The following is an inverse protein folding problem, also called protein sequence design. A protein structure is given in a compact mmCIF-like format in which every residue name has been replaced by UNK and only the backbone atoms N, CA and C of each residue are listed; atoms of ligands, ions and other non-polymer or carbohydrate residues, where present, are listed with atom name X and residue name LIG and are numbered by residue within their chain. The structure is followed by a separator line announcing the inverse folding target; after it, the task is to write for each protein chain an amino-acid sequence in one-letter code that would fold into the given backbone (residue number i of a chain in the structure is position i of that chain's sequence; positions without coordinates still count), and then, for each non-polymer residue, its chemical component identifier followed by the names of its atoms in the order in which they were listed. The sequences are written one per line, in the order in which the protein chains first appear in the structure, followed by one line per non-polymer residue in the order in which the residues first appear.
data_IF_916973885853
#
_entry.id   IF_916973885853
#
_cell.length_a   1.000
_cell.length_b   1.000
_cell.length_c   1.000
_cell.angle_alpha   90.00
_cell.angle_beta   90.00
_cell.angle_gamma   90.00
#
_symmetry.space_group_name_H-M   'P 1'
#
loop_
_entity.id
_entity.type
_entity.pdbx_description
1 polymer ?
#
# COMPACT_ATOMS: atom_id res chain seq x y z
N UNK A 1 -35.99 4.39 -23.83
CA UNK A 1 -35.00 5.08 -23.03
C UNK A 1 -34.93 5.15 -22.09
N UNK A 2 -33.81 4.59 -21.36
CA UNK A 2 -33.05 4.83 -20.13
C UNK A 2 -32.15 4.26 -20.09
N UNK A 3 -30.72 5.17 -19.82
CA UNK A 3 -29.33 4.53 -19.83
C UNK A 3 -29.29 4.39 -18.48
N UNK A 4 -29.32 3.29 -17.69
CA UNK A 4 -28.79 3.72 -16.46
C UNK A 4 -27.17 3.88 -16.41
N UNK A 5 -26.59 5.04 -15.76
CA UNK A 5 -25.39 5.91 -15.38
C UNK A 5 -24.58 4.57 -14.35
N UNK A 6 -23.96 3.56 -15.07
CA UNK A 6 -23.30 2.72 -13.85
C UNK A 6 -22.13 3.61 -13.71
N UNK A 7 -21.90 4.28 -12.12
CA UNK A 7 -20.95 4.82 -11.70
C UNK A 7 -19.69 3.61 -12.21
N UNK A 8 -19.15 4.28 -12.59
CA UNK A 8 -17.45 3.33 -12.79
C UNK A 8 -17.11 3.85 -11.11
N UNK A 9 -17.07 3.25 -10.09
CA UNK A 9 -16.09 3.42 -9.07
C UNK A 9 -15.11 2.87 -9.47
N UNK A 10 -13.99 3.44 -10.00
CA UNK A 10 -12.56 3.21 -10.01
C UNK A 10 -11.85 2.83 -8.84
N UNK A 11 -11.97 1.79 -8.39
CA UNK A 11 -10.95 1.09 -6.81
C UNK A 11 -9.84 1.40 -7.14
N UNK A 12 -8.90 2.55 -6.77
CA UNK A 12 -7.53 2.64 -6.48
C UNK A 12 -7.25 1.83 -5.80
N UNK A 13 -6.77 0.56 -6.07
CA UNK A 13 -6.02 -0.51 -5.38
C UNK A 13 -4.68 0.15 -5.75
N UNK A 14 -4.15 1.18 -4.63
CA UNK A 14 -2.95 1.25 -4.18
C UNK A 14 -2.02 0.06 -3.51
N UNK A 15 -1.26 -0.25 -4.53
CA UNK A 15 -0.41 -1.28 -4.48
C UNK A 15 0.47 -1.71 -3.40
N UNK A 16 -0.29 -1.77 -1.97
CA UNK A 16 0.53 -1.18 -0.52
C UNK A 16 0.40 -2.55 0.33
N UNK A 17 -0.02 -3.49 -0.64
CA UNK A 17 0.14 -5.14 0.44
C UNK A 17 0.33 -6.40 -0.77
N UNK A 18 1.73 -7.00 -1.12
CA UNK A 18 2.39 -7.68 -1.46
C UNK A 18 4.20 -8.18 -0.31
N UNK A 19 4.06 -8.40 0.46
CA UNK A 19 5.44 -8.68 0.93
C UNK A 19 5.96 -9.52 -0.17
N UNK A 20 5.88 -10.29 -1.07
CA UNK A 20 6.27 -10.71 -2.03
C UNK A 20 6.84 -10.18 -3.23
N UNK A 21 7.06 -8.77 -3.29
CA UNK A 21 8.39 -8.35 -4.20
C UNK A 21 9.64 -7.76 -3.54
N UNK A 22 9.77 -7.68 -1.69
CA UNK A 22 10.53 -7.75 -1.10
C UNK A 22 11.29 -8.39 -1.43
N UNK A 23 11.19 -9.86 -1.43
CA UNK A 23 12.55 -10.76 -2.00
C UNK A 23 13.26 -10.67 -3.56
N UNK A 24 13.03 -9.82 -4.50
CA UNK A 24 13.50 -9.48 -5.75
C UNK A 24 14.61 -8.18 -5.27
N UNK A 25 14.15 -7.51 -4.58
CA UNK A 25 15.48 -6.45 -4.30
C UNK A 25 16.83 -7.03 -3.96
N UNK A 26 17.72 -7.16 -4.55
CA UNK A 26 19.50 -7.12 -3.79
C UNK A 26 19.11 -6.79 -2.41
N UNK A 27 19.93 -7.44 -1.45
CA UNK A 27 20.24 -7.06 -0.55
C UNK A 27 21.16 -5.71 -0.16
N UNK A 28 21.38 -4.64 -0.24
CA UNK A 28 22.10 -3.67 -0.60
C UNK A 28 21.39 -2.01 -0.95
N UNK A 29 20.22 -1.70 -1.95
CA UNK A 29 20.64 -0.57 -2.53
C UNK A 29 18.81 -0.29 -2.46
N UNK A 30 18.43 0.41 -1.40
CA UNK A 30 17.46 1.50 -0.71
C UNK A 30 16.57 0.77 0.15
N UNK A 31 16.98 1.61 1.22
CA UNK A 31 15.84 2.07 2.28
C UNK A 31 14.80 2.67 1.73
N UNK A 32 13.54 1.67 2.17
CA UNK A 32 12.22 2.25 2.37
C UNK A 32 12.33 3.64 2.36
N UNK A 33 11.39 4.71 1.30
CA UNK A 33 11.80 5.98 1.60
C UNK A 33 10.86 6.22 2.79
N UNK A 34 11.64 7.59 3.92
CA UNK A 34 10.98 7.89 4.88
C UNK A 34 9.78 8.62 4.73
N UNK A 35 8.84 8.61 5.69
CA UNK A 35 7.63 9.13 5.39
C UNK A 35 7.91 10.56 5.19
N UNK A 36 9.40 11.59 5.74
CA UNK A 36 9.05 13.04 5.26
C UNK A 36 9.61 12.79 3.60
N UNK A 37 10.83 11.97 3.34
CA UNK A 37 11.10 11.51 1.64
C UNK A 37 9.77 11.29 0.73
N UNK A 38 8.50 10.53 1.49
CA UNK A 38 7.37 10.56 0.84
C UNK A 38 6.14 11.93 0.76
N UNK A 39 6.26 12.48 1.85
CA UNK A 39 5.71 13.81 1.48
C UNK A 39 6.45 14.69 1.27
N UNK A 40 7.82 14.58 0.96
CA UNK A 40 7.67 15.99 0.38
C UNK A 40 8.34 15.39 -1.36
N UNK A 41 8.29 14.13 -1.62
CA UNK A 41 7.82 13.98 -3.42
C UNK A 41 6.23 14.37 -3.28
N UNK A 42 5.12 14.57 -2.66
CA UNK A 42 3.99 14.70 -2.48
C UNK A 42 3.62 16.11 -2.91
N UNK A 43 4.73 16.98 -2.24
CA UNK A 43 4.42 18.36 -2.19
C UNK A 43 5.17 19.02 -3.31
N UNK A 44 6.43 18.19 -4.33
CA UNK A 44 6.74 18.57 -5.38
C UNK A 44 5.72 18.49 -6.44
N UNK A 45 4.65 17.67 -6.47
CA UNK A 45 3.78 17.32 -7.27
C UNK A 45 2.30 18.36 -7.69
N UNK A 46 2.18 18.37 -5.94
CA UNK A 46 0.86 19.24 -5.70
C UNK A 46 1.33 20.33 -4.55
N UNK A 47 1.95 20.74 -4.56
CA UNK A 47 2.69 21.89 -3.89
C UNK A 47 2.09 21.80 -2.41
N UNK A 48 1.97 21.30 -1.28
CA UNK A 48 1.46 21.40 0.07
C UNK A 48 1.91 22.18 1.06
N UNK A 49 1.10 23.03 1.95
CA UNK A 49 1.19 23.57 2.60
C UNK A 49 1.71 23.08 3.77
N UNK A 50 2.58 23.98 4.64
CA UNK A 50 3.22 23.26 5.65
C UNK A 50 2.65 22.39 6.74
N UNK A 51 0.98 22.96 7.27
CA UNK A 51 0.20 21.84 7.83
C UNK A 51 -0.20 20.48 7.36
N UNK A 52 -0.20 20.58 6.17
CA UNK A 52 -0.56 19.57 5.38
C UNK A 52 1.04 18.49 5.33
N UNK A 53 2.18 19.08 4.86
CA UNK A 53 2.86 18.61 5.23
C UNK A 53 3.36 18.02 6.62
N UNK A 54 3.36 18.60 7.63
CA UNK A 54 3.41 18.12 9.19
C UNK A 54 2.04 17.32 9.55
N UNK A 55 1.20 17.49 9.15
CA UNK A 55 -0.08 15.97 9.07
C UNK A 55 0.14 14.90 8.34
N UNK A 56 0.26 14.86 7.09
CA UNK A 56 0.63 13.92 6.57
C UNK A 56 2.35 12.78 7.15
N UNK A 57 3.40 13.90 7.36
CA UNK A 57 4.83 12.88 8.34
C UNK A 57 3.99 12.70 9.35
N UNK A 58 3.35 12.96 10.52
CA UNK A 58 2.38 12.05 11.19
C UNK A 58 1.69 11.16 11.19
N UNK A 59 0.87 10.91 9.96
CA UNK A 59 -0.01 10.44 9.79
C UNK A 59 1.05 8.69 9.31
N UNK A 60 1.56 9.47 8.21
CA UNK A 60 2.34 8.34 7.93
C UNK A 60 3.21 7.49 8.72
N UNK A 61 3.93 8.43 9.73
CA UNK A 61 4.72 7.34 10.99
C UNK A 61 4.00 6.82 11.58
N UNK A 62 2.51 7.59 12.14
CA UNK A 62 1.62 6.03 13.07
C UNK A 62 1.10 5.12 12.19
N UNK A 63 0.70 5.47 11.00
CA UNK A 63 0.36 4.40 10.50
C UNK A 63 1.76 3.09 10.20
N UNK A 64 2.74 3.57 9.80
CA UNK A 64 3.84 2.22 9.69
C UNK A 64 4.39 1.91 11.16
N UNK A 65 4.00 2.75 12.17
CA UNK A 65 4.52 2.27 13.36
C UNK A 65 3.45 1.25 13.52
N UNK A 66 1.95 1.72 13.81
CA UNK A 66 1.06 0.67 13.80
C UNK A 66 0.89 -0.88 12.84
N UNK A 67 1.13 -0.54 11.83
CA UNK A 67 1.64 -1.80 11.07
C UNK A 67 2.59 -2.77 11.14
N UNK A 68 3.74 -2.48 11.82
CA UNK A 68 5.45 -2.59 11.94
C UNK A 68 5.02 -3.47 13.48
N UNK A 69 3.75 -2.93 14.20
CA UNK A 69 3.39 -3.67 15.73
C UNK A 69 2.73 -4.65 15.06
N UNK A 70 1.37 -4.84 14.31
CA UNK A 70 0.48 -5.72 13.73
C UNK A 70 1.26 -6.81 13.13
N UNK A 71 2.23 -6.71 12.35
CA UNK A 71 3.16 -6.97 11.50
C UNK A 71 4.49 -8.26 12.46
N UNK A 72 4.99 -7.30 13.50
CA UNK A 72 5.07 -8.57 14.58
C UNK A 72 4.49 -9.46 15.17
N UNK A 73 3.16 -8.90 15.83
CA UNK A 73 1.89 -9.70 16.58
C UNK A 73 1.84 -10.97 15.36
N UNK A 74 1.70 -10.68 14.11
CA UNK A 74 1.03 -11.94 13.56
C UNK A 74 2.72 -12.84 12.91
N UNK A 75 3.79 -12.19 12.77
CA UNK A 75 5.10 -13.33 12.77
C UNK A 75 5.31 -14.11 14.47
N UNK A 76 4.43 -13.48 15.54
CA UNK A 76 4.97 -14.44 16.50
C UNK A 76 3.69 -15.23 16.72
N UNK A 77 1.97 -15.02 16.36
CA UNK A 77 1.26 -15.87 16.10
C UNK A 77 1.26 -17.08 15.20
N UNK A 78 2.02 -16.46 13.95
CA UNK A 78 2.69 -17.61 13.12
C UNK A 78 3.74 -18.59 13.69
N UNK A 79 4.98 -18.31 14.13
CA UNK A 79 5.20 -19.41 15.37
C UNK A 79 4.47 -20.05 16.35
N UNK A 80 3.64 -19.65 16.87
CA UNK A 80 3.11 -20.41 17.95
C UNK A 80 2.14 -21.22 17.08
N UNK A 81 1.63 -20.57 16.05
CA UNK A 81 1.01 -21.97 15.18
C UNK A 81 1.86 -23.18 14.23
N UNK A 82 3.81 -23.14 14.30
CA UNK A 82 4.08 -23.54 13.76
C UNK A 82 5.06 -24.67 15.01
N UNK A 83 5.03 -24.05 16.55
CA UNK A 83 4.88 -24.87 17.50
C UNK A 83 4.17 -25.86 17.64
N UNK A 84 2.51 -25.68 17.44
CA UNK A 84 2.02 -26.43 17.64
C UNK A 84 1.85 -27.72 17.04
N UNK A 85 2.35 -27.48 16.25
CA UNK A 85 2.69 -29.09 15.27
C UNK A 85 3.21 -29.99 16.23
N UNK A 86 2.69 -30.89 16.75
CA UNK A 86 3.19 -32.41 17.36
C UNK A 86 1.97 -33.18 17.94
N UNK A 87 2.52 -34.76 18.27
CA UNK A 87 1.84 -35.84 18.40
C UNK A 87 1.03 -35.34 19.18
N UNK A 88 0.70 -34.36 20.43
CA UNK A 88 -0.46 -33.78 21.62
C UNK A 88 -0.87 -32.26 21.14
N UNK A 89 -0.88 -32.00 19.63
CA UNK A 89 -1.54 -31.27 19.55
C UNK A 89 -3.18 -30.71 19.86
N UNK A 90 -3.09 -29.07 20.45
CA UNK A 90 -4.38 -28.99 20.76
C UNK A 90 -5.42 -27.87 19.60
N UNK A 91 -6.06 -29.05 19.33
CA UNK A 91 -7.03 -28.12 17.97
C UNK A 91 -7.95 -27.21 17.96
N UNK A 92 -8.37 -27.00 19.60
CA UNK A 92 -8.78 -25.83 19.57
C UNK A 92 -7.79 -24.32 19.98
N UNK A 93 -6.16 -24.51 20.34
CA UNK A 93 -5.83 -23.45 20.57
C UNK A 93 -4.78 -23.40 19.15
N UNK A 94 -4.70 -24.31 18.30
CA UNK A 94 -4.24 -23.95 16.64
C UNK A 94 -5.48 -22.90 15.52
N UNK A 95 -7.02 -23.72 15.83
CA UNK A 95 -8.06 -22.41 15.59
C UNK A 95 -7.69 -21.27 16.09
N UNK A 96 -7.93 -21.06 17.12
CA UNK A 96 -7.47 -19.64 18.04
C UNK A 96 -6.45 -18.86 17.60
N UNK A 97 -5.38 -19.23 17.53
CA UNK A 97 -3.87 -18.84 16.67
C UNK A 97 -4.19 -18.45 15.43
N UNK A 98 -5.00 -19.08 14.51
CA UNK A 98 -5.56 -19.19 13.11
C UNK A 98 -6.72 -18.04 13.11
N UNK A 99 -7.16 -18.03 13.97
CA UNK A 99 -8.29 -16.82 13.76
C UNK A 99 -8.25 -15.73 14.25
N UNK A 100 -7.27 -15.58 15.44
CA UNK A 100 -6.02 -14.46 15.43
C UNK A 100 -4.77 -13.64 14.34
N UNK A 101 -4.56 -14.98 13.97
CA UNK A 101 -3.89 -14.48 12.61
C UNK A 101 -4.34 -13.72 11.38
N UNK A 102 -5.65 -14.19 10.87
CA UNK A 102 -6.46 -13.90 10.02
C UNK A 102 -7.42 -12.33 10.53
N UNK A 103 -7.57 -11.59 11.71
CA UNK A 103 -8.05 -10.64 12.35
C UNK A 103 -6.67 -9.67 12.32
N UNK A 104 -5.40 -9.97 12.73
CA UNK A 104 -4.43 -9.08 11.98
C UNK A 104 -3.58 -8.49 10.62
N UNK A 105 -4.15 -9.57 9.57
CA UNK A 105 -4.35 -9.60 8.45
C UNK A 105 -5.39 -8.35 8.07
N UNK A 106 -6.25 -8.78 8.61
CA UNK A 106 -7.58 -7.70 8.39
C UNK A 106 -7.13 -6.64 9.35
N UNK A 107 -6.86 -6.19 10.47
CA UNK A 107 -6.31 -5.22 10.87
C UNK A 107 -5.22 -4.52 9.70
N UNK A 108 -4.08 -5.05 9.21
CA UNK A 108 -3.21 -4.25 8.28
C UNK A 108 -3.83 -3.69 7.34
N UNK A 109 -4.68 -4.52 6.58
CA UNK A 109 -5.37 -3.95 5.55
C UNK A 109 -6.31 -3.09 5.38
N UNK A 110 -6.77 -2.80 6.71
CA UNK A 110 -7.65 -1.98 7.65
C UNK A 110 -6.47 -0.57 7.81
N UNK A 111 -6.02 -0.62 8.05
CA UNK A 111 -4.89 0.50 8.88
C UNK A 111 -4.51 0.83 7.28
N UNK A 112 -4.09 0.09 6.43
CA UNK A 112 -3.58 0.37 4.47
C UNK A 112 -4.35 1.34 4.29
N UNK A 113 -5.92 1.10 4.11
CA UNK A 113 -6.83 1.72 3.39
C UNK A 113 -7.21 3.06 4.05
N UNK A 114 -7.36 2.95 5.59
CA UNK A 114 -7.54 4.21 6.30
C UNK A 114 -6.35 4.90 6.31
N UNK A 115 -5.30 5.02 6.20
CA UNK A 115 -4.21 5.78 5.61
C UNK A 115 -4.06 6.02 4.32
N UNK A 116 -4.55 5.47 3.65
CA UNK A 116 -4.61 6.13 2.39
C UNK A 116 -5.32 7.19 2.42
N UNK A 117 -6.97 6.84 2.72
CA UNK A 117 -7.93 7.69 3.00
C UNK A 117 -8.06 8.51 3.79
N UNK A 118 -6.89 8.95 4.53
CA UNK A 118 -6.99 9.73 5.26
C UNK A 118 -5.50 11.14 4.41
N UNK A 119 -4.76 10.08 4.12
CA UNK A 119 -3.94 11.23 2.86
C UNK A 119 -4.82 12.18 2.31
N UNK A 120 -5.94 11.06 0.99
CA UNK A 120 -6.91 12.03 0.38
C UNK A 120 -7.35 12.94 1.36
N UNK A 121 -8.22 12.76 2.43
CA UNK A 121 -9.08 13.87 2.71
C UNK A 121 -7.95 14.85 3.23
N UNK A 122 -6.45 14.46 4.02
CA UNK A 122 -5.41 16.27 4.23
C UNK A 122 -5.57 16.91 2.57
N UNK A 123 -5.77 16.62 1.73
CA UNK A 123 -5.19 17.20 0.21
C UNK A 123 -6.29 18.05 0.15
N UNK A 124 -6.79 19.10 -0.70
CA UNK A 124 -7.80 19.57 -1.21
C UNK A 124 -8.10 19.03 -2.39
N UNK A 125 -9.24 19.16 -3.30
CA UNK A 125 -9.55 18.84 -4.10
C UNK A 125 -9.06 19.14 -5.46
N UNK A 126 -8.84 20.12 -5.82
CA UNK A 126 -7.59 21.12 -6.55
C UNK A 126 -5.97 20.19 -6.14
N UNK A 127 -5.66 19.76 -5.37
CA UNK A 127 -4.68 18.89 -5.72
C UNK A 127 -4.71 17.36 -5.62
N UNK A 128 -5.88 16.80 -5.37
CA UNK A 128 -6.52 15.74 -5.56
C UNK A 128 -6.17 15.34 -7.17
N UNK A 129 -6.94 16.52 -7.74
CA UNK A 129 -7.01 16.65 -9.29
C UNK A 129 -5.88 16.78 -10.20
N UNK A 130 -4.83 17.17 -9.69
CA UNK A 130 -3.66 17.27 -9.95
C UNK A 130 -2.86 16.62 -9.96
N UNK A 131 -3.04 15.97 -8.99
CA UNK A 131 -2.47 14.76 -8.63
C UNK A 131 -2.67 13.28 -9.91
N UNK A 132 -3.86 13.57 -9.58
CA UNK A 132 -4.54 12.16 -10.90
C UNK A 132 -4.20 12.71 -12.13
N UNK A 133 -3.94 13.64 -12.57
CA UNK A 133 -3.72 14.36 -14.09
C UNK A 133 -2.42 13.72 -13.88
N UNK A 134 -1.08 13.89 -13.20
CA UNK A 134 0.10 13.59 -13.58
C UNK A 134 0.48 12.15 -13.18
N UNK A 135 -0.59 11.58 -13.01
CA UNK A 135 -0.42 10.19 -12.86
C UNK A 135 -1.18 9.70 -14.12
N UNK A 136 -2.13 10.26 -14.60
CA UNK A 136 -2.80 9.77 -16.18
C UNK A 136 -1.68 9.65 -17.22
N UNK A 137 -0.55 11.44 -16.69
CA UNK A 137 0.08 11.39 -17.53
C UNK A 137 1.59 10.38 -18.12
N UNK A 138 1.98 10.17 -16.43
CA UNK A 138 2.96 8.91 -16.26
C UNK A 138 2.48 7.83 -16.94
N UNK A 139 1.44 7.41 -16.61
CA UNK A 139 0.72 6.05 -17.13
C UNK A 139 0.43 6.19 -18.63
N UNK A 140 0.43 7.08 -19.22
CA UNK A 140 0.12 7.34 -20.99
C UNK A 140 1.94 7.53 -21.36
N UNK A 141 2.98 7.44 -20.63
CA UNK A 141 4.56 7.56 -21.02
C UNK A 141 4.99 6.24 -20.50
N UNK A 142 4.49 5.76 -19.88
CA UNK A 142 4.90 4.25 -19.68
C UNK A 142 4.16 3.59 -20.32
N UNK A 143 2.86 3.43 -21.16
CA UNK A 143 2.38 3.10 -22.22
C UNK A 143 3.05 3.20 -23.38
N UNK A 144 3.27 4.11 -23.98
CA UNK A 144 4.14 4.99 -24.90
C UNK A 144 5.71 4.17 -24.88
N UNK A 145 6.29 3.79 -23.68
CA UNK A 145 7.44 3.46 -24.12
C UNK A 145 7.40 1.77 -24.07
N UNK A 146 6.03 1.08 -23.56
CA UNK A 146 6.18 -0.25 -23.99
C UNK A 146 5.81 -0.29 -25.29
N UNK A 147 5.25 0.22 -26.06
CA UNK A 147 5.19 -0.08 -27.26
C UNK A 147 5.83 0.01 -28.10
N UNK A 148 7.08 0.62 -27.86
CA UNK A 148 8.21 1.47 -28.42
C UNK A 148 9.11 0.22 -28.20
N UNK A 149 9.09 -0.62 -27.23
CA UNK A 149 9.79 -1.38 -26.65
C UNK A 149 9.16 -2.87 -27.54
N UNK A 150 7.96 -3.15 -27.75
CA UNK A 150 7.36 -4.14 -28.29
C UNK A 150 7.67 -3.63 -29.79
N UNK A 151 7.64 -3.28 -30.00
CA UNK A 151 8.15 -2.56 -31.96
C UNK A 151 9.64 -2.88 -32.19
N UNK A 152 10.12 -2.77 -31.33
CA UNK A 152 11.97 -3.35 -31.68
C UNK A 152 12.10 -4.63 -31.08
N UNK A 153 11.21 -5.17 -30.44
CA UNK A 153 11.46 -6.59 -30.17
C UNK A 153 10.31 -7.96 -31.24
N UNK A 154 10.13 -7.21 -32.26
CA UNK A 154 9.79 -8.37 -33.46
C UNK A 154 10.57 -8.24 -34.71
N UNK A 155 11.39 -8.98 -34.64
CA UNK A 155 12.57 -9.41 -35.73
C UNK A 155 11.70 -9.76 -37.29
N UNK A 156 11.93 -9.37 -37.90
CA UNK A 156 11.26 -9.93 -39.42
C UNK A 156 11.86 -11.27 -39.71
#
# INVERSE_FOLDING_TARGET
MTVLKSLAVSTLTLALAAPALAQQMAPGQGQAPSAEDQVSQLDELVDLDDNQQQELVTLLNDSQSRIQSLEGEAQQVQMQLQESVGPEFDETAIRQDAERLGQLTGDMTAESVLMQARVEATLTQEQRDELQRQMEAQQEQMRQMQEQMQQQQQPQ
#
